data_IF_997945999624
#
_entry.id   IF_997945999624
#
_cell.length_a   1.000
_cell.length_b   1.000
_cell.length_c   1.000
_cell.angle_alpha   90.00
_cell.angle_beta   90.00
_cell.angle_gamma   90.00
#
_symmetry.space_group_name_H-M   'P 1'
#
loop_
_entity.id
_entity.type
_entity.pdbx_description
1 polymer ?
#
# COMPACT_ATOMS: atom_id res chain seq x y z
N UNK A 1 8.36 30.28 16.02
CA UNK A 1 8.01 28.75 16.83
C UNK A 1 7.05 28.14 15.74
N UNK A 2 8.22 27.41 14.56
CA UNK A 2 7.61 26.85 13.79
C UNK A 2 7.27 25.48 14.20
N UNK A 3 6.10 24.47 14.10
CA UNK A 3 5.81 23.12 14.46
C UNK A 3 6.08 22.55 13.05
N UNK A 4 6.98 22.07 12.55
CA UNK A 4 7.06 21.52 11.82
C UNK A 4 6.17 19.63 12.85
N UNK A 5 4.59 19.58 11.89
CA UNK A 5 4.33 18.04 12.72
C UNK A 5 4.51 17.45 11.31
N UNK A 6 5.58 16.68 11.64
CA UNK A 6 5.94 15.57 10.63
C UNK A 6 4.61 14.54 10.87
N UNK A 7 3.32 14.74 10.32
CA UNK A 7 2.12 14.31 10.42
C UNK A 7 2.64 12.46 9.73
N UNK A 8 3.53 12.06 9.08
CA UNK A 8 4.15 10.81 8.95
C UNK A 8 4.08 10.11 10.00
N UNK A 9 5.22 10.88 10.70
CA UNK A 9 5.38 9.53 11.89
C UNK A 9 4.22 9.68 12.64
N UNK A 10 3.66 9.68 12.76
CA UNK A 10 2.10 9.51 14.02
C UNK A 10 1.53 8.70 13.27
N UNK A 11 1.09 8.74 11.77
CA UNK A 11 0.12 7.63 10.91
C UNK A 11 0.99 6.38 10.77
N UNK A 12 2.57 6.02 10.53
CA UNK A 12 3.42 4.96 10.92
C UNK A 12 3.49 4.65 12.41
N UNK A 13 2.87 4.64 12.93
CA UNK A 13 2.74 4.04 14.66
C UNK A 13 1.30 3.52 14.56
N UNK A 14 0.20 4.44 13.79
CA UNK A 14 -0.91 3.37 13.65
C UNK A 14 -1.21 2.39 12.49
N UNK A 15 -0.41 2.28 11.32
CA UNK A 15 -0.25 1.31 10.68
C UNK A 15 0.44 -0.21 11.38
N UNK A 16 1.58 0.01 12.12
CA UNK A 16 1.93 -0.89 13.09
C UNK A 16 0.19 -1.70 13.77
N UNK A 17 -0.07 -0.97 14.57
CA UNK A 17 -1.24 -1.15 15.42
C UNK A 17 -2.20 -1.90 14.55
N UNK A 18 -2.73 -1.55 13.84
CA UNK A 18 -3.77 -1.97 11.83
C UNK A 18 -3.01 -3.58 11.60
N UNK A 19 -2.08 -3.62 11.21
CA UNK A 19 -1.30 -4.39 11.12
C UNK A 19 -1.30 -5.88 11.98
N UNK A 20 -1.22 -5.57 13.32
CA UNK A 20 -1.22 -6.21 14.27
C UNK A 20 -2.98 -6.85 14.36
N UNK A 21 -3.61 -6.69 13.87
CA UNK A 21 -4.96 -6.83 14.29
C UNK A 21 -5.32 -7.71 13.25
N UNK A 22 -4.87 -7.26 11.58
CA UNK A 22 -5.26 -8.64 10.56
C UNK A 22 -4.51 -9.55 10.47
N UNK A 23 -3.36 -9.77 10.93
CA UNK A 23 -2.37 -11.63 11.04
C UNK A 23 -3.18 -12.53 11.57
N UNK A 24 -4.48 -12.41 11.98
CA UNK A 24 -5.05 -13.77 12.68
C UNK A 24 -5.99 -14.24 11.88
N UNK A 25 -6.11 -13.49 10.59
CA UNK A 25 -7.55 -13.89 9.77
C UNK A 25 -7.53 -14.57 8.36
N UNK A 26 -6.08 -14.84 7.81
CA UNK A 26 -5.41 -15.78 6.72
C UNK A 26 -4.71 -16.65 6.67
N UNK A 27 -5.54 -17.99 7.31
CA UNK A 27 -5.36 -19.47 7.21
C UNK A 27 -5.53 -19.91 5.67
N UNK A 28 -4.91 -20.67 5.19
CA UNK A 28 -5.20 -21.65 4.27
C UNK A 28 -4.05 -21.24 3.03
N UNK A 29 -2.68 -21.60 3.03
CA UNK A 29 -2.24 -22.12 1.59
C UNK A 29 -2.09 -21.18 0.47
N UNK A 30 -1.90 -19.63 0.98
CA UNK A 30 -2.13 -18.92 -0.47
C UNK A 30 -0.64 -18.51 -0.39
N UNK A 31 -0.24 -18.89 -1.72
CA UNK A 31 0.97 -18.29 -2.16
C UNK A 31 1.16 -17.07 -2.16
N UNK A 32 1.97 -16.29 -1.52
CA UNK A 32 1.68 -15.05 -1.25
C UNK A 32 2.76 -14.28 -2.74
N UNK A 33 2.67 -13.19 -3.06
CA UNK A 33 3.32 -12.45 -3.72
C UNK A 33 3.80 -11.02 -3.48
N UNK A 34 5.10 -10.41 -3.69
CA UNK A 34 5.06 -9.41 -3.77
C UNK A 34 5.16 -8.09 -4.96
N UNK A 35 4.40 -7.22 -4.26
CA UNK A 35 4.12 -6.74 -5.39
C UNK A 35 4.65 -4.90 -5.29
N UNK A 36 5.34 -4.41 -5.97
CA UNK A 36 5.57 -2.49 -6.16
C UNK A 36 4.08 -2.14 -6.36
N UNK A 37 3.60 -1.06 -5.97
CA UNK A 37 2.23 -0.24 -6.31
C UNK A 37 3.57 1.21 -6.01
N UNK A 38 3.27 1.70 -7.24
CA UNK A 38 3.61 3.58 -7.45
C UNK A 38 2.13 4.62 -7.58
N UNK A 39 2.03 5.43 -6.35
CA UNK A 39 0.72 6.44 -6.48
C UNK A 39 1.51 7.32 -6.95
N UNK A 40 0.78 8.56 -7.23
CA UNK A 40 1.03 10.47 -7.03
C UNK A 40 0.73 10.58 -5.39
N UNK A 41 1.30 11.67 -4.84
CA UNK A 41 0.64 11.69 -3.26
C UNK A 41 -0.72 12.30 -3.49
N UNK A 42 -1.58 12.84 -4.37
CA UNK A 42 -2.86 13.11 -4.54
C UNK A 42 -3.55 11.70 -4.21
N UNK A 43 -2.86 10.83 -4.69
CA UNK A 43 -3.73 9.21 -5.75
C UNK A 43 -3.61 8.38 -3.76
N UNK A 44 -1.96 8.73 -3.37
CA UNK A 44 -2.00 7.99 -2.34
C UNK A 44 -3.33 7.51 -1.09
N UNK A 45 -3.92 8.89 -0.57
CA UNK A 45 -4.93 9.03 0.27
C UNK A 45 -6.08 8.11 -0.27
N UNK A 46 -6.44 8.24 -1.55
CA UNK A 46 -7.83 7.55 -1.60
C UNK A 46 -7.59 6.02 -2.25
N UNK A 47 -6.14 5.37 -1.81
CA UNK A 47 -5.89 4.37 -2.43
C UNK A 47 -5.15 3.50 -1.02
N UNK A 48 -4.94 4.28 0.14
CA UNK A 48 -4.67 3.60 0.73
C UNK A 48 -5.24 2.77 1.71
N UNK A 49 -6.38 2.86 2.12
CA UNK A 49 -7.54 1.84 2.46
C UNK A 49 -7.85 0.86 1.91
N UNK A 50 -7.65 0.93 0.11
CA UNK A 50 -7.77 -0.32 -0.64
C UNK A 50 -6.13 -1.53 -0.59
N UNK A 51 -5.17 -0.35 -0.39
CA UNK A 51 -4.17 -1.15 -0.31
C UNK A 51 -3.93 -2.17 1.03
N UNK A 52 -4.29 -1.63 2.24
CA UNK A 52 -4.36 -2.36 3.43
C UNK A 52 -5.24 -3.50 3.32
N UNK A 53 -6.54 -3.14 2.37
CA UNK A 53 -7.46 -4.63 2.49
C UNK A 53 -6.87 -5.44 1.24
N UNK A 54 -6.10 -5.26 0.73
CA UNK A 54 -5.22 -6.27 -0.15
C UNK A 54 -4.37 -6.88 0.19
N UNK A 55 -3.64 -6.51 1.32
CA UNK A 55 -2.53 -7.40 1.89
C UNK A 55 -1.75 -6.35 2.92
N UNK A 56 -0.16 -6.68 2.63
CA UNK A 56 0.58 -6.45 3.72
C UNK A 56 1.54 -4.81 3.23
N UNK A 57 1.93 -4.04 3.47
CA UNK A 57 2.54 -3.19 3.28
C UNK A 57 4.07 -3.40 3.89
N UNK A 58 5.56 -3.93 3.33
CA UNK A 58 6.25 -4.51 4.10
C UNK A 58 7.36 -3.22 4.15
N UNK A 59 7.36 -2.37 3.04
CA UNK A 59 7.95 -1.09 2.97
C UNK A 59 7.73 -0.06 2.05
N UNK A 60 7.93 1.07 2.42
CA UNK A 60 7.14 2.11 1.31
C UNK A 60 8.44 3.38 1.39
N UNK A 61 8.66 4.26 0.30
CA UNK A 61 9.25 5.21 0.28
C UNK A 61 8.51 6.26 -0.45
N UNK A 62 8.75 7.59 0.03
CA UNK A 62 8.26 9.18 -1.05
C UNK A 62 9.33 9.19 -1.76
N UNK A 63 9.04 9.78 -2.91
CA UNK A 63 9.81 10.46 -3.89
C UNK A 63 10.27 11.56 -4.21
N UNK A 64 11.20 12.13 -4.86
CA UNK A 64 11.61 13.57 -4.81
C UNK A 64 10.41 14.30 -5.07
N UNK A 65 9.51 13.33 -6.75
CA UNK A 65 8.94 13.81 -7.09
C UNK A 65 7.30 14.20 -6.51
N UNK A 66 7.41 13.74 -5.04
CA UNK A 66 6.00 13.52 -4.39
C UNK A 66 5.30 12.60 -5.01
N UNK A 67 5.61 11.21 -5.79
CA UNK A 67 5.20 9.76 -5.78
C UNK A 67 5.17 9.38 -4.70
N UNK A 68 4.27 8.01 -4.21
CA UNK A 68 4.82 6.93 -3.31
C UNK A 68 5.08 6.01 -4.15
N UNK A 69 5.86 4.62 -3.45
CA UNK A 69 6.28 3.87 -3.84
C UNK A 69 6.19 2.89 -2.37
N UNK A 70 5.67 1.69 -2.65
CA UNK A 70 4.90 0.84 -1.52
C UNK A 70 5.16 -0.29 -1.88
N UNK A 71 6.24 -1.43 -1.73
CA UNK A 71 6.49 -3.12 -1.60
C UNK A 71 5.04 -3.74 -0.80
N UNK A 72 4.41 -4.13 -1.49
CA UNK A 72 3.30 -4.69 -0.59
C UNK A 72 3.45 -6.95 -0.87
N UNK A 73 3.01 -7.51 0.65
CA UNK A 73 2.78 -8.70 0.39
C UNK A 73 1.37 -9.11 0.07
N UNK A 74 0.89 -9.57 -1.10
CA UNK A 74 -0.99 -9.74 -0.98
C UNK A 74 -0.40 -11.69 -1.46
N UNK A 75 -1.90 -11.95 -1.68
CA UNK A 75 -2.46 -13.44 -2.43
C UNK A 75 -2.11 -12.83 -4.07
N UNK A 76 -1.48 -14.20 -4.48
CA UNK A 76 -1.12 -14.26 -5.69
C UNK A 76 -2.40 -14.37 -6.58
N UNK A 77 -3.66 -14.44 -5.60
CA UNK A 77 -4.97 -14.53 -6.70
C UNK A 77 -5.54 -13.40 -6.59
N UNK A 78 -4.87 -12.13 -5.93
CA UNK A 78 -5.96 -11.00 -5.65
C UNK A 78 -4.83 -9.80 -6.31
N UNK A 79 -3.86 -9.94 -6.96
CA UNK A 79 -3.42 -9.27 -8.21
C UNK A 79 -3.86 -8.46 -9.70
N UNK A 80 -4.67 -9.19 -9.77
CA UNK A 80 -5.13 -8.65 -11.17
C UNK A 80 -6.58 -7.84 -10.41
N UNK A 81 -7.18 -8.00 -8.92
CA UNK A 81 -7.98 -7.54 -8.39
C UNK A 81 -7.21 -5.92 -7.95
N UNK A 82 -6.49 -6.29 -7.24
CA UNK A 82 -5.43 -5.11 -7.03
C UNK A 82 -5.06 -4.12 -7.92
N UNK A 83 -4.53 -4.36 -9.01
CA UNK A 83 -4.05 -3.85 -10.22
C UNK A 83 -5.70 -2.81 -10.71
N UNK A 84 -6.58 -3.50 -11.21
CA UNK A 84 -7.74 -3.03 -11.70
C UNK A 84 -8.53 -1.96 -10.63
N UNK A 85 -8.55 -2.47 -9.25
CA UNK A 85 -8.44 -1.42 -8.44
C UNK A 85 -7.74 -0.18 -8.45
N UNK A 86 -7.03 -0.47 -8.53
CA UNK A 86 -5.71 1.12 -8.70
C UNK A 86 -5.69 1.93 -9.61
N UNK A 87 -6.15 1.09 -10.91
CA UNK A 87 -6.20 1.94 -11.98
C UNK A 87 -7.25 2.69 -12.09
N UNK A 88 -8.59 2.32 -11.66
CA UNK A 88 -10.05 2.82 -11.01
C UNK A 88 -10.06 4.24 -10.19
N UNK A 89 -9.11 3.90 -9.08
CA UNK A 89 -9.14 4.60 -8.45
C UNK A 89 -8.25 5.94 -9.00
N UNK A 90 -7.53 5.68 -9.26
CA UNK A 90 -6.41 6.55 -9.48
C UNK A 90 -6.18 7.22 -11.31
N UNK A 91 -7.95 6.58 -12.19
CA UNK A 91 -7.87 6.86 -13.73
C UNK A 91 -6.72 6.74 -14.56
N UNK A 92 -6.32 5.66 -14.12
CA UNK A 92 -4.86 4.63 -14.64
C UNK A 92 -3.23 5.10 -14.61
N UNK A 93 -3.09 6.26 -13.56
CA UNK A 93 -2.01 7.18 -13.21
C UNK A 93 -0.88 6.19 -12.44
N UNK A 94 -1.86 5.19 -11.36
CA UNK A 94 -0.90 4.09 -10.55
C UNK A 94 -0.41 2.57 -11.70
N UNK A 95 0.53 2.87 -11.20
CA UNK A 95 1.46 1.85 -11.53
C UNK A 95 1.39 0.20 -10.66
N UNK A 96 1.45 -0.66 -11.17
CA UNK A 96 1.55 -1.88 -10.65
C UNK A 96 2.39 -2.87 -10.69
N UNK A 97 3.83 -3.51 -10.30
CA UNK A 97 4.79 -4.04 -10.91
C UNK A 97 4.83 -5.72 -9.73
N UNK A 98 4.44 -6.79 -10.68
CA UNK A 98 4.95 -7.85 -9.75
C UNK A 98 6.56 -7.88 -9.55
N UNK A 99 7.02 -8.43 -8.01
CA UNK A 99 8.20 -8.28 -8.19
C UNK A 99 8.76 -9.83 -7.48
N UNK A 100 9.56 -10.31 -8.87
CA UNK A 100 10.23 -11.54 -8.43
C UNK A 100 11.38 -12.03 -7.67
#
# INVERSE_FOLDING_TARGET
>A
MKFHVDAFKTMEKQVDEAMKLLKPLIPIRLEKSRVAVRLSGTDYGKCYEDLIGFGIVEREEWQKDGSWIGVMEIPAGRINELTGRMKDRTRGTAEVRLIS
#
